data_IF_526472291657
#
_entry.id   IF_526472291657
#
_cell.length_a   1.000
_cell.length_b   1.000
_cell.length_c   1.000
_cell.angle_alpha   90.00
_cell.angle_beta   90.00
_cell.angle_gamma   90.00
#
_symmetry.space_group_name_H-M   'P 1'
#
loop_
_entity.id
_entity.type
_entity.pdbx_description
1 polymer ?
#
# COMPACT_ATOMS: atom_id res chain seq x y z
N UNK A 1 6.59 -0.51 -9.36
CA UNK A 1 5.53 -0.64 -7.77
C UNK A 1 6.48 -1.31 -6.60
N UNK A 2 5.92 -1.00 -5.43
CA UNK A 2 6.86 -1.73 -4.08
C UNK A 2 5.63 -2.08 -3.74
N UNK A 3 5.75 -3.69 -2.77
CA UNK A 3 4.34 -3.87 -2.02
C UNK A 3 4.94 -3.86 -0.83
N UNK A 4 3.91 -3.27 -0.08
CA UNK A 4 4.23 -2.94 1.67
C UNK A 4 3.64 -4.08 1.98
N UNK A 5 3.68 -5.27 2.98
CA UNK A 5 2.82 -5.57 3.71
C UNK A 5 3.10 -6.14 5.72
N UNK A 6 1.97 -6.10 5.86
CA UNK A 6 1.50 -6.07 7.23
C UNK A 6 1.16 -7.10 7.95
N UNK A 7 1.61 -7.70 9.20
CA UNK A 7 0.22 -8.86 9.85
C UNK A 7 0.85 -10.44 9.38
N UNK A 8 0.33 -10.88 9.62
CA UNK A 8 0.17 -12.22 9.46
C UNK A 8 -0.53 -12.89 8.29
N UNK A 9 0.49 -13.71 7.47
CA UNK A 9 0.03 -13.81 5.72
C UNK A 9 -1.20 -14.91 5.99
N UNK A 10 -1.17 -15.77 7.47
CA UNK A 10 -2.23 -16.56 7.23
C UNK A 10 -3.74 -15.86 7.28
N UNK A 11 -4.05 -14.37 7.62
CA UNK A 11 -4.91 -14.32 8.45
C UNK A 11 -5.92 -13.50 6.76
N UNK A 12 -7.25 -12.71 6.50
CA UNK A 12 -7.64 -12.81 5.62
C UNK A 12 -7.05 -11.54 5.46
N UNK A 13 -7.16 -11.31 3.82
CA UNK A 13 -6.11 -10.08 3.24
C UNK A 13 -7.08 -9.14 2.73
N UNK A 14 -6.46 -7.78 3.41
CA UNK A 14 -6.74 -6.36 3.08
C UNK A 14 -5.95 -5.48 1.95
N UNK A 15 -6.71 -5.26 0.91
CA UNK A 15 -5.81 -4.29 -0.31
C UNK A 15 -6.24 -3.13 0.36
N UNK A 16 -4.83 -2.11 0.42
CA UNK A 16 -5.39 -0.70 1.00
C UNK A 16 -4.64 0.09 -0.13
N UNK A 17 -5.39 0.79 -1.29
CA UNK A 17 -4.95 1.52 -2.47
C UNK A 17 -5.09 2.66 -2.14
N UNK A 18 -3.85 3.32 -1.93
CA UNK A 18 -3.43 4.92 -1.82
C UNK A 18 -3.87 5.87 -2.67
N UNK A 19 -4.66 7.01 -2.47
CA UNK A 19 -4.90 8.23 -3.52
C UNK A 19 -3.89 9.04 -3.62
N UNK A 20 -3.34 9.75 -4.65
CA UNK A 20 -2.36 10.47 -5.05
C UNK A 20 -2.06 11.12 -3.64
N UNK A 21 -0.57 11.43 -3.70
CA UNK A 21 0.01 12.28 -2.64
C UNK A 21 0.44 11.49 -1.79
N UNK A 22 0.05 10.49 -1.04
CA UNK A 22 0.49 9.42 -0.21
C UNK A 22 0.93 8.12 -0.50
N UNK A 23 1.89 7.31 -0.20
CA UNK A 23 2.01 6.15 -0.04
C UNK A 23 1.55 5.10 0.56
N UNK A 24 1.58 4.10 0.46
CA UNK A 24 0.85 2.84 0.85
C UNK A 24 0.97 2.80 2.43
N UNK A 25 2.43 2.75 2.79
CA UNK A 25 2.65 2.73 3.77
C UNK A 25 2.09 3.94 4.76
N UNK A 26 1.74 5.38 4.49
CA UNK A 26 1.53 6.36 4.69
C UNK A 26 -0.02 6.33 5.54
N UNK A 27 -1.16 5.54 3.68
CA UNK A 27 -2.43 4.74 4.15
C UNK A 27 -2.80 3.58 4.89
N UNK A 28 -1.65 2.82 5.36
CA UNK A 28 -1.36 1.87 6.21
C UNK A 28 -1.69 2.77 7.81
N UNK A 29 -0.98 3.68 8.35
CA UNK A 29 -0.69 4.14 9.03
C UNK A 29 -2.22 4.71 9.93
N UNK A 30 -2.56 5.74 8.91
CA UNK A 30 -3.71 6.61 8.52
C UNK A 30 -4.83 5.40 9.30
N UNK A 31 -4.73 4.15 8.29
CA UNK A 31 -5.96 3.54 8.23
C UNK A 31 -6.07 2.67 9.39
N UNK A 32 -5.00 2.28 10.33
CA UNK A 32 -4.91 1.33 11.45
C UNK A 32 -5.72 1.63 12.61
N UNK A 33 -5.99 2.46 12.83
CA UNK A 33 -6.77 2.85 13.98
C UNK A 33 -8.22 2.70 13.72
N UNK A 34 -8.54 2.48 12.53
CA UNK A 34 -9.81 2.31 11.90
C UNK A 34 -10.61 0.69 11.90
N UNK A 35 -9.43 0.27 11.61
CA UNK A 35 -9.22 -1.62 11.29
C UNK A 35 -9.66 -2.13 12.39
N UNK A 36 -11.12 -2.93 12.22
CA UNK A 36 -11.02 -3.49 13.19
C UNK A 36 -10.74 -5.24 13.33
N UNK A 37 -10.15 -6.02 13.58
CA UNK A 37 -9.76 -7.35 13.57
C UNK A 37 -8.37 -7.79 13.18
N UNK A 38 -7.67 -8.73 12.79
CA UNK A 38 -6.47 -8.75 12.70
C UNK A 38 -6.34 -9.33 11.34
N UNK A 39 -6.31 -8.31 9.82
CA UNK A 39 -5.69 -8.57 8.64
C UNK A 39 -3.83 -8.88 8.32
N UNK A 40 -3.79 -9.47 7.03
CA UNK A 40 -3.33 -9.23 6.63
C UNK A 40 -3.21 -8.11 5.23
N UNK A 41 -2.29 -6.79 5.97
CA UNK A 41 -2.63 -5.92 4.70
C UNK A 41 -1.66 -5.83 4.06
N UNK A 42 -2.19 -5.98 2.91
CA UNK A 42 -1.17 -5.47 1.64
C UNK A 42 -1.56 -3.73 1.16
N UNK A 43 -0.56 -3.03 1.65
CA UNK A 43 -0.18 -1.38 1.12
C UNK A 43 0.51 -0.92 -0.01
N UNK A 44 0.25 -1.42 -1.55
CA UNK A 44 1.66 -1.19 -1.99
C UNK A 44 1.92 0.58 -2.01
N UNK A 45 2.76 1.00 -2.72
CA UNK A 45 3.55 1.98 -3.23
C UNK A 45 3.14 1.73 -4.44
N UNK A 46 2.74 3.10 -4.72
CA UNK A 46 2.48 3.18 -6.67
C UNK A 46 3.89 4.19 -7.04
N UNK A 47 3.95 4.29 -8.14
CA UNK A 47 4.95 4.62 -8.94
C UNK A 47 5.03 6.44 -8.65
N UNK A 48 5.52 7.14 -8.11
CA UNK A 48 6.25 8.14 -8.01
C UNK A 48 5.81 9.03 -6.48
N UNK A 49 5.23 7.45 -5.60
CA UNK A 49 5.44 7.81 -4.32
C UNK A 49 6.45 6.75 -3.43
N UNK A 50 6.64 6.54 -2.21
CA UNK A 50 7.35 5.75 -1.14
C UNK A 50 8.61 5.54 -1.96
N UNK A 51 8.65 4.10 -1.03
CA UNK A 51 9.43 2.91 -1.68
C UNK A 51 9.70 2.80 -3.40
N UNK A 52 8.97 2.74 -4.31
CA UNK A 52 8.34 3.09 -5.55
C UNK A 52 9.30 4.32 -5.99
N UNK A 53 9.82 3.46 -7.15
CA UNK A 53 10.74 4.29 -8.22
C UNK A 53 10.03 5.27 -8.70
N UNK A 54 10.29 5.72 -9.62
CA UNK A 54 9.62 7.11 -10.40
C UNK A 54 8.55 6.83 -11.36
N UNK A 55 7.62 7.40 -11.36
CA UNK A 55 6.43 7.24 -12.25
C UNK A 55 6.58 7.03 -13.44
N UNK A 56 6.65 5.54 -14.17
CA UNK A 56 7.01 5.30 -15.58
C UNK A 56 4.89 5.40 -16.63
N UNK A 57 5.08 5.73 -17.17
CA UNK A 57 4.21 5.88 -17.74
C UNK A 57 3.45 4.25 -19.42
N UNK A 58 2.78 3.73 -19.35
CA UNK A 58 2.92 2.49 -20.56
C UNK A 58 3.24 2.97 -21.60
N UNK A 59 3.09 3.85 -21.85
CA UNK A 59 3.17 5.12 -22.89
C UNK A 59 4.65 5.01 -23.39
N UNK A 60 5.53 5.31 -22.18
CA UNK A 60 6.81 5.37 -21.99
C UNK A 60 7.72 4.13 -22.26
N UNK A 61 7.05 2.72 -22.69
CA UNK A 61 7.85 1.50 -22.68
C UNK A 61 7.74 1.21 -23.71
#
# INVERSE_FOLDING_TARGET
>A
MYINEYGNPDNPKLILLAPMMISGANLHDLMSPFLKGDYFIIAPDQGGHGKAGAYISADDD
#
